data_IF_341080946157
#
_entry.id   IF_341080946157
#
_cell.length_a   1.000
_cell.length_b   1.000
_cell.length_c   1.000
_cell.angle_alpha   90.00
_cell.angle_beta   90.00
_cell.angle_gamma   90.00
#
_symmetry.space_group_name_H-M   'P 1'
#
loop_
_entity.id
_entity.type
_entity.pdbx_description
1 polymer ?
#
# COMPACT_ATOMS: atom_id res chain seq x y z
N UNK A 1 -27.04 -2.79 23.72
CA UNK A 1 -27.05 -2.67 24.62
C UNK A 1 -25.50 -2.63 25.56
N UNK A 2 -25.01 -3.52 25.03
CA UNK A 2 -23.40 -3.37 25.86
C UNK A 2 -22.49 -3.12 24.46
N UNK A 3 -22.59 -1.88 23.57
CA UNK A 3 -21.46 -1.46 22.79
C UNK A 3 -21.29 0.16 23.05
N UNK A 4 -22.68 0.70 24.15
CA UNK A 4 -22.14 2.05 24.75
C UNK A 4 -21.47 2.28 25.92
N UNK A 5 -21.53 1.29 26.55
CA UNK A 5 -20.78 0.79 27.97
C UNK A 5 -18.98 1.11 27.72
N UNK A 6 -18.62 0.38 26.31
CA UNK A 6 -17.37 0.32 26.10
C UNK A 6 -16.89 1.17 25.42
N UNK A 7 -17.87 2.15 25.05
CA UNK A 7 -17.42 3.56 24.33
C UNK A 7 -17.09 4.59 25.42
N UNK A 8 -17.95 4.30 26.52
CA UNK A 8 -17.97 5.01 27.17
C UNK A 8 -16.57 4.84 28.31
N UNK A 9 -15.97 3.80 28.52
CA UNK A 9 -15.33 4.11 29.10
C UNK A 9 -13.82 3.78 28.60
N UNK A 10 -13.58 3.71 27.04
CA UNK A 10 -12.96 4.19 26.15
C UNK A 10 -12.77 6.34 26.35
N UNK A 11 -13.84 6.80 26.46
CA UNK A 11 -13.77 7.89 26.14
C UNK A 11 -13.64 8.64 27.82
N UNK A 12 -13.41 7.89 29.03
CA UNK A 12 -13.13 8.25 30.79
C UNK A 12 -11.75 7.93 30.30
N UNK A 13 -11.14 6.88 29.42
CA UNK A 13 -9.89 6.61 29.71
C UNK A 13 -9.15 7.95 28.45
N UNK A 14 -9.69 8.32 27.73
CA UNK A 14 -9.13 9.18 26.79
C UNK A 14 -8.98 10.44 27.83
N UNK A 15 -10.13 11.16 28.41
CA UNK A 15 -10.11 12.32 28.95
C UNK A 15 -9.14 12.03 30.37
N UNK A 16 -9.19 11.27 30.76
CA UNK A 16 -7.80 11.02 32.01
C UNK A 16 -6.97 11.11 31.55
N UNK A 17 -5.95 10.70 30.53
CA UNK A 17 -5.24 10.98 29.80
C UNK A 17 -4.81 12.41 29.74
N UNK A 18 -5.98 13.20 28.78
CA UNK A 18 -6.11 14.41 28.58
C UNK A 18 -5.63 15.14 29.48
N UNK A 19 -6.27 15.28 31.22
CA UNK A 19 -6.09 15.68 32.01
C UNK A 19 -4.80 15.69 32.81
N UNK A 20 -4.34 14.22 32.54
CA UNK A 20 -2.55 14.63 32.73
C UNK A 20 -1.95 15.19 31.93
N UNK A 21 -1.90 15.38 30.94
CA UNK A 21 -1.11 16.49 29.82
C UNK A 21 -1.67 17.75 30.08
N UNK A 22 -2.10 18.18 30.57
CA UNK A 22 -3.06 19.24 30.62
C UNK A 22 -1.92 19.76 32.44
N UNK A 23 -1.99 18.90 33.46
CA UNK A 23 -1.52 19.09 34.48
C UNK A 23 -0.06 18.70 34.55
N UNK A 24 0.61 18.34 33.16
CA UNK A 24 1.89 17.83 32.96
C UNK A 24 2.55 20.06 32.26
N UNK A 25 1.70 19.98 31.69
CA UNK A 25 2.08 21.45 30.63
C UNK A 25 2.05 22.45 31.83
N UNK A 26 1.17 22.64 32.67
CA UNK A 26 0.99 23.75 33.85
C UNK A 26 2.24 23.36 34.79
N UNK A 27 3.20 22.33 35.00
CA UNK A 27 3.76 22.16 35.58
C UNK A 27 5.10 22.89 34.47
N UNK A 28 5.51 22.35 33.37
CA UNK A 28 6.00 22.34 32.22
C UNK A 28 6.35 24.04 32.19
N UNK A 29 5.14 24.46 31.87
CA UNK A 29 5.06 26.03 31.90
C UNK A 29 5.56 26.79 32.97
N UNK A 30 5.17 26.34 34.32
CA UNK A 30 5.93 26.88 35.69
C UNK A 30 7.21 26.84 35.72
N UNK A 31 8.03 25.78 35.12
CA UNK A 31 9.44 25.50 35.67
C UNK A 31 10.37 26.33 34.52
N UNK A 32 9.80 26.68 33.34
CA UNK A 32 10.68 27.47 32.28
C UNK A 32 10.48 28.57 32.18
N UNK A 33 10.05 29.53 33.25
CA UNK A 33 10.29 31.01 33.27
C UNK A 33 11.79 31.36 33.47
N UNK A 34 12.22 31.67 32.11
CA UNK A 34 14.03 32.44 32.51
C UNK A 34 14.34 32.52 31.50
N UNK A 35 14.90 31.50 30.31
CA UNK A 35 15.77 31.94 29.29
C UNK A 35 15.37 31.35 27.78
N UNK A 36 15.45 32.65 27.36
CA UNK A 36 14.68 32.91 25.43
C UNK A 36 15.44 31.76 24.93
N UNK A 37 16.90 31.63 25.21
CA UNK A 37 17.65 30.21 24.48
C UNK A 37 17.28 29.36 25.01
N UNK A 38 17.49 28.77 26.10
CA UNK A 38 16.66 27.37 26.53
C UNK A 38 15.55 27.02 26.02
N UNK A 39 14.19 28.02 25.91
CA UNK A 39 13.19 27.51 24.92
C UNK A 39 13.09 27.78 23.47
N UNK A 40 13.97 27.94 23.12
CA UNK A 40 14.59 27.58 21.31
C UNK A 40 15.44 26.74 21.61
N UNK A 41 15.79 26.11 21.71
CA UNK A 41 16.74 25.01 21.83
C UNK A 41 15.73 23.44 22.22
N UNK A 42 15.08 23.66 23.09
CA UNK A 42 13.73 22.63 23.27
C UNK A 42 13.06 22.67 22.23
N UNK A 43 12.45 23.95 21.97
CA UNK A 43 11.53 23.97 20.68
C UNK A 43 12.13 23.17 19.56
N UNK A 44 13.41 23.54 18.53
CA UNK A 44 14.10 23.30 18.10
C UNK A 44 14.45 21.64 18.27
N UNK A 45 14.75 20.93 19.14
CA UNK A 45 14.79 19.73 19.50
C UNK A 45 13.62 19.08 19.53
N UNK A 46 12.17 19.70 19.72
CA UNK A 46 10.95 18.96 20.10
C UNK A 46 10.88 19.08 18.11
N UNK A 47 10.84 19.94 17.72
CA UNK A 47 10.71 19.60 16.31
C UNK A 47 11.23 18.90 15.39
N UNK A 48 12.28 18.64 16.18
CA UNK A 48 13.87 17.62 15.18
C UNK A 48 12.82 16.06 15.54
N UNK A 49 12.73 15.85 16.80
CA UNK A 49 11.84 14.63 17.36
C UNK A 49 10.43 14.37 16.69
N UNK A 50 10.07 15.75 16.26
CA UNK A 50 8.52 15.66 15.73
C UNK A 50 9.01 15.21 14.37
N UNK A 51 9.75 15.58 13.80
CA UNK A 51 9.77 15.57 12.21
C UNK A 51 10.13 13.95 11.89
N UNK A 52 10.90 13.30 13.04
CA UNK A 52 11.33 12.19 12.87
C UNK A 52 10.37 11.02 12.93
N UNK A 53 9.01 11.55 13.29
CA UNK A 53 8.05 10.52 14.27
C UNK A 53 7.02 10.96 12.70
N UNK A 54 7.17 12.15 12.11
CA UNK A 54 6.70 12.12 10.59
C UNK A 54 6.70 11.38 9.22
N UNK A 55 8.00 10.55 9.88
CA UNK A 55 8.55 9.60 8.95
C UNK A 55 8.12 8.25 9.14
N UNK A 56 7.29 8.26 10.19
CA UNK A 56 6.98 6.69 10.35
C UNK A 56 5.75 6.27 9.62
N UNK A 57 5.29 6.90 8.95
CA UNK A 57 3.97 6.39 8.00
C UNK A 57 4.44 5.10 6.91
N UNK A 58 3.82 3.77 7.43
CA UNK A 58 4.30 2.92 6.65
C UNK A 58 3.99 2.64 5.32
N UNK A 59 4.59 3.08 4.46
CA UNK A 59 4.36 2.82 2.67
C UNK A 59 4.70 1.76 2.89
N UNK A 60 3.01 0.86 2.43
CA UNK A 60 2.55 -0.20 2.28
C UNK A 60 3.08 -0.46 1.12
N UNK A 61 4.03 -1.88 1.31
CA UNK A 61 4.65 -2.03 -0.02
C UNK A 61 4.10 -2.81 -0.77
N UNK A 62 4.27 -3.18 -2.11
CA UNK A 62 3.47 -4.42 -3.29
C UNK A 62 3.76 -5.24 -2.92
N UNK A 63 2.57 -6.20 -2.44
CA UNK A 63 2.58 -7.99 -2.45
C UNK A 63 2.48 -8.82 -3.72
N UNK A 64 3.13 -9.25 -3.90
CA UNK A 64 3.21 -10.45 -5.17
C UNK A 64 3.14 -11.84 -4.31
N UNK A 65 1.93 -12.74 -4.83
CA UNK A 65 1.77 -13.84 -4.64
C UNK A 65 1.25 -14.23 -5.71
N UNK A 66 2.28 -15.87 -5.45
CA UNK A 66 2.29 -16.49 -6.62
C UNK A 66 1.17 -17.82 -6.50
N UNK A 67 -0.21 -17.88 -7.60
CA UNK A 67 -1.24 -18.78 -7.17
C UNK A 67 -1.39 -20.26 -7.73
N UNK A 68 -0.42 -19.94 -8.92
CA UNK A 68 0.15 -20.95 -9.22
C UNK A 68 1.38 -21.28 -10.23
N UNK A 69 2.52 -21.81 -10.31
CA UNK A 69 3.75 -21.83 -11.00
C UNK A 69 3.20 -22.70 -11.54
N UNK A 70 4.55 -22.82 -12.95
CA UNK A 70 4.53 -23.42 -14.05
C UNK A 70 5.85 -24.45 -13.85
N UNK A 71 6.33 -24.88 -14.66
CA UNK A 71 7.36 -25.66 -13.95
C UNK A 71 8.70 -25.86 -15.16
N UNK A 72 7.73 -25.62 -16.58
CA UNK A 72 8.75 -25.28 -17.72
C UNK A 72 8.34 -23.90 -18.09
N UNK A 73 9.13 -23.52 -18.00
CA UNK A 73 8.93 -21.79 -18.21
C UNK A 73 10.36 -21.54 -19.41
N UNK A 74 10.08 -21.80 -20.42
CA UNK A 74 10.89 -21.16 -21.65
C UNK A 74 10.61 -19.58 -21.55
N UNK A 75 10.23 -19.40 -21.87
CA UNK A 75 10.02 -17.67 -21.91
C UNK A 75 9.18 -16.51 -20.72
N UNK A 76 10.31 -15.92 -20.14
CA UNK A 76 10.04 -15.37 -19.29
C UNK A 76 9.52 -13.76 -19.51
N UNK A 77 8.11 -13.03 -19.29
CA UNK A 77 8.20 -11.61 -19.19
C UNK A 77 9.01 -10.69 -18.91
N UNK A 78 9.59 -9.48 -19.55
CA UNK A 78 10.31 -8.47 -19.54
C UNK A 78 10.05 -6.99 -20.10
N UNK A 79 10.33 -5.80 -19.62
CA UNK A 79 9.88 -4.51 -19.94
C UNK A 79 9.83 -4.93 -21.55
N UNK A 80 8.73 -4.38 -21.90
CA UNK A 80 8.49 -3.93 -23.39
C UNK A 80 7.83 -5.24 -23.96
N UNK A 81 7.99 -6.41 -23.30
CA UNK A 81 7.13 -7.52 -24.00
C UNK A 81 5.08 -6.85 -23.78
N UNK A 82 4.65 -7.68 -24.78
CA UNK A 82 3.33 -7.48 -25.17
C UNK A 82 2.89 -8.88 -24.47
N UNK A 83 1.85 -8.35 -23.12
CA UNK A 83 1.20 -9.48 -22.44
C UNK A 83 -0.15 -9.53 -22.88
N UNK A 84 -0.47 -10.62 -23.28
CA UNK A 84 -1.97 -11.29 -22.64
C UNK A 84 -2.33 -11.77 -21.89
N UNK A 85 -3.44 -11.53 -20.85
CA UNK A 85 -3.90 -12.00 -19.63
C UNK A 85 -5.46 -11.66 -19.29
N UNK A 86 -5.83 -13.05 -18.61
CA UNK A 86 -6.95 -12.85 -17.95
C UNK A 86 -6.82 -12.55 -16.14
N UNK A 87 -7.56 -11.04 -15.70
CA UNK A 87 -7.56 -10.76 -14.52
C UNK A 87 -8.82 -10.31 -14.09
N UNK A 88 -9.01 -10.63 -12.65
CA UNK A 88 -10.15 -10.17 -11.64
C UNK A 88 -9.54 -9.18 -10.62
N UNK A 89 -10.10 -8.22 -10.35
CA UNK A 89 -9.70 -6.99 -10.00
C UNK A 89 -10.54 -6.75 -8.69
N UNK A 90 -10.53 -6.93 -7.46
CA UNK A 90 -11.58 -7.15 -6.39
C UNK A 90 -10.78 -5.80 -5.11
N UNK A 91 -11.30 -5.14 -4.15
CA UNK A 91 -11.32 -4.24 -3.20
C UNK A 91 -10.77 -5.30 -2.18
N UNK A 92 -10.30 -4.27 -1.02
CA UNK A 92 -10.15 -5.24 0.09
C UNK A 92 -11.06 -5.77 0.83
N UNK A 93 -12.25 -5.42 0.72
CA UNK A 93 -13.75 -6.02 1.47
C UNK A 93 -13.95 -7.31 0.51
N UNK A 94 -13.53 -7.41 -0.25
CA UNK A 94 -13.46 -8.71 -1.34
C UNK A 94 -14.52 -8.32 -2.70
N UNK A 95 -15.03 -7.46 -2.77
CA UNK A 95 -15.98 -7.09 -3.42
C UNK A 95 -15.01 -6.50 -5.11
N UNK A 96 -15.79 -7.46 -5.68
CA UNK A 96 -15.21 -7.45 -7.36
C UNK A 96 -15.55 -6.73 -7.83
N UNK A 97 -14.72 -5.52 -8.91
CA UNK A 97 -14.92 -4.63 -9.27
C UNK A 97 -14.92 -4.53 -10.69
N UNK A 98 -14.22 -5.22 -11.37
CA UNK A 98 -13.88 -5.70 -12.72
C UNK A 98 -13.57 -7.16 -13.27
N UNK A 99 -13.73 -7.99 -14.21
CA UNK A 99 -13.21 -8.91 -14.83
C UNK A 99 -12.92 -9.23 -15.98
N UNK A 100 -11.82 -9.59 -16.89
CA UNK A 100 -12.30 -10.05 -17.99
C UNK A 100 -12.82 -11.58 -18.14
N UNK A 101 -12.86 -12.37 -17.58
CA UNK A 101 -13.21 -13.92 -17.58
C UNK A 101 -14.72 -14.00 -17.71
N UNK A 102 -15.66 -13.14 -17.50
CA UNK A 102 -16.94 -13.26 -17.89
C UNK A 102 -17.24 -12.79 -19.17
N UNK A 103 -16.38 -11.73 -19.63
CA UNK A 103 -16.25 -10.89 -21.08
C UNK A 103 -15.83 -12.16 -22.36
N UNK A 104 -15.26 -12.91 -21.61
CA UNK A 104 -14.18 -13.61 -22.45
C UNK A 104 -13.28 -13.33 -23.08
N UNK A 105 -12.67 -11.86 -23.07
CA UNK A 105 -12.00 -11.33 -23.68
C UNK A 105 -10.42 -11.22 -23.23
N UNK A 106 -9.60 -11.12 -23.32
CA UNK A 106 -8.22 -11.30 -22.54
C UNK A 106 -7.58 -9.62 -22.92
N UNK A 107 -7.19 -9.13 -22.03
CA UNK A 107 -6.68 -7.65 -21.82
C UNK A 107 -5.16 -7.82 -22.38
N UNK A 108 -4.70 -7.03 -23.57
CA UNK A 108 -3.66 -7.08 -23.61
C UNK A 108 -2.63 -5.28 -24.10
N UNK A 109 -1.82 -5.39 -22.82
CA UNK A 109 -0.31 -4.19 -22.53
C UNK A 109 0.99 -4.86 -23.05
N UNK A 110 1.28 -3.56 -23.12
CA UNK A 110 2.94 -3.35 -23.38
C UNK A 110 3.12 -3.42 -21.30
N UNK A 111 4.56 -4.62 -21.51
CA UNK A 111 4.59 -4.15 -20.02
C UNK A 111 6.16 -3.59 -19.84
N UNK A 112 6.23 -2.59 -18.75
CA UNK A 112 6.80 -1.16 -18.02
C UNK A 112 6.65 -0.42 -19.42
N UNK A 113 5.64 0.14 -19.97
CA UNK A 113 5.72 1.27 -20.57
C UNK A 113 4.97 2.51 -20.10
N UNK A 114 3.95 2.09 -18.67
CA UNK A 114 3.02 2.57 -17.82
C UNK A 114 2.05 2.76 -18.42
N UNK A 115 1.50 2.02 -19.33
CA UNK A 115 0.08 1.85 -20.29
C UNK A 115 -0.53 1.34 -18.83
N UNK A 116 -0.56 0.76 -17.93
CA UNK A 116 -1.21 -0.48 -16.55
C UNK A 116 -0.66 0.88 -14.93
N UNK A 117 -1.35 0.52 -14.58
CA UNK A 117 -0.53 0.85 -13.21
C UNK A 117 0.32 0.27 -12.41
N UNK A 118 1.27 1.30 -12.06
CA UNK A 118 2.48 1.03 -11.33
C UNK A 118 2.81 -0.38 -10.45
N UNK A 119 1.80 -1.08 -9.75
CA UNK A 119 1.78 -2.01 -9.44
C UNK A 119 2.04 -3.43 -10.66
N UNK A 120 1.33 -3.14 -11.38
CA UNK A 120 1.47 -4.40 -12.75
C UNK A 120 2.73 -4.28 -13.05
N UNK A 121 2.78 -3.14 -13.89
CA UNK A 121 4.77 -2.77 -14.35
C UNK A 121 5.64 -3.33 -13.64
N UNK A 122 5.22 -3.90 -12.03
CA UNK A 122 6.75 -3.91 -11.21
C UNK A 122 6.26 -5.47 -11.08
N UNK A 123 4.99 -6.24 -10.74
CA UNK A 123 4.17 -6.71 -10.31
C UNK A 123 4.15 -8.43 -11.34
N UNK A 124 4.19 -8.07 -12.64
CA UNK A 124 4.46 -8.92 -13.52
C UNK A 124 5.64 -8.95 -14.11
N UNK A 125 6.58 -8.93 -13.78
CA UNK A 125 8.06 -9.02 -14.47
C UNK A 125 8.39 -10.29 -13.99
N UNK A 126 9.33 -11.17 -14.67
CA UNK A 126 9.67 -12.50 -15.02
C UNK A 126 8.55 -13.63 -14.46
N UNK A 127 7.49 -13.40 -15.44
CA UNK A 127 6.27 -14.15 -15.41
C UNK A 127 6.31 -14.88 -16.46
N UNK A 128 5.75 -16.67 -16.15
CA UNK A 128 5.43 -17.78 -16.95
C UNK A 128 4.22 -17.77 -17.74
N UNK A 129 3.94 -18.20 -19.11
CA UNK A 129 2.97 -18.80 -19.61
C UNK A 129 2.20 -19.48 -18.60
N UNK A 130 0.65 -19.51 -18.40
CA UNK A 130 0.36 -19.97 -17.40
C UNK A 130 0.34 -19.67 -16.42
N UNK A 131 1.47 -19.20 -15.69
CA UNK A 131 1.16 -19.19 -14.42
C UNK A 131 -0.13 -17.89 -14.08
N UNK A 132 -0.38 -18.00 -12.28
CA UNK A 132 -1.07 -17.18 -11.70
C UNK A 132 -0.59 -16.40 -10.61
N UNK A 133 -0.91 -14.83 -10.54
CA UNK A 133 -0.70 -14.15 -9.73
C UNK A 133 -1.50 -13.29 -8.84
N UNK A 134 -1.10 -13.14 -7.84
CA UNK A 134 -1.89 -12.54 -6.47
C UNK A 134 -1.19 -11.40 -6.62
N UNK A 135 -1.81 -9.76 -6.62
CA UNK A 135 -0.95 -8.23 -6.89
C UNK A 135 -1.71 -7.84 -5.79
N UNK A 136 -1.04 -7.43 -4.55
CA UNK A 136 -2.04 -6.71 -3.57
C UNK A 136 -1.27 -5.42 -3.89
N UNK A 137 -1.81 -3.94 -4.50
CA UNK A 137 -1.44 -3.17 -4.79
C UNK A 137 -2.06 -1.82 -3.55
N UNK A 138 -0.84 -1.78 -2.83
CA UNK A 138 -1.18 -0.27 -1.60
C UNK A 138 -1.93 0.92 -2.81
N UNK A 139 -2.84 1.93 -1.78
CA UNK A 139 -3.14 2.83 -2.33
C UNK A 139 -2.50 4.06 -3.00
N UNK A 140 -0.75 4.19 -2.83
CA UNK A 140 -0.03 4.99 -3.44
C UNK A 140 0.84 4.05 -4.65
N UNK A 141 0.22 3.58 -5.01
CA UNK A 141 0.17 2.46 -6.93
C UNK A 141 -1.10 2.66 -7.05
N UNK A 142 -2.22 2.91 -6.69
CA UNK A 142 -3.83 2.41 -7.37
C UNK A 142 -4.50 3.41 -6.81
N UNK A 143 -4.37 4.75 -6.26
CA UNK A 143 -5.44 5.77 -5.46
C UNK A 143 -6.04 4.92 -4.38
N UNK A 144 -6.50 3.47 -4.75
CA UNK A 144 -6.82 2.63 -3.21
C UNK A 144 -6.17 1.38 -3.02
N UNK A 145 -6.62 0.35 -2.23
CA UNK A 145 -6.17 -0.74 -1.84
C UNK A 145 -6.58 -1.68 -2.99
N UNK A 146 -6.00 -2.37 -4.08
CA UNK A 146 -6.31 -3.22 -4.98
C UNK A 146 -5.96 -4.59 -4.84
N UNK A 147 -6.96 -5.31 -5.06
CA UNK A 147 -6.95 -6.45 -5.36
C UNK A 147 -6.64 -7.19 -6.14
N UNK A 148 -5.56 -7.76 -7.44
CA UNK A 148 -5.66 -8.27 -8.55
C UNK A 148 -5.58 -9.63 -8.62
N UNK A 149 -6.54 -11.07 -9.56
CA UNK A 149 -5.82 -11.83 -9.35
C UNK A 149 -5.67 -11.97 -10.92
N UNK A 150 -4.32 -12.67 -11.62
CA UNK A 150 -4.10 -11.97 -12.96
C UNK A 150 -3.41 -13.51 -13.34
N UNK A 151 -3.67 -13.82 -14.58
CA UNK A 151 -3.43 -15.31 -15.26
C UNK A 151 -2.29 -14.57 -16.76
N UNK A 152 -1.49 -15.02 -17.16
CA UNK A 152 -0.79 -15.05 -18.31
C UNK A 152 -1.09 -15.83 -19.08
N UNK A 153 -1.55 -15.50 -20.28
CA UNK A 153 -1.88 -16.49 -21.24
C UNK A 153 -0.46 -16.52 -22.47
N UNK A 154 -0.48 -15.33 -22.87
CA UNK A 154 0.74 -15.83 -23.65
C UNK A 154 1.95 -14.18 -23.83
N UNK A 155 2.88 -14.43 -23.90
CA UNK A 155 3.88 -13.68 -24.27
C UNK A 155 4.45 -13.26 -25.93
N UNK A 156 3.96 -12.01 -26.14
CA UNK A 156 3.87 -11.63 -27.39
C UNK A 156 5.30 -10.61 -27.24
N UNK A 157 6.13 -11.06 -27.97
CA UNK A 157 7.65 -10.42 -28.32
C UNK A 157 7.82 -10.33 -29.19
N UNK A 158 7.80 -9.24 -29.77
CA UNK A 158 8.46 -8.51 -31.87
C UNK A 158 10.27 -9.13 -31.19
N UNK A 159 10.27 -10.27 -31.85
CA UNK A 159 11.82 -10.33 -32.09
C UNK A 159 12.51 -9.78 -33.44
N UNK A 160 12.98 -8.75 -33.29
CA UNK A 160 13.74 -7.77 -34.16
C UNK A 160 14.36 -8.99 -35.44
N UNK A 161 14.02 -8.59 -36.71
CA UNK A 161 15.04 -9.59 -37.85
C UNK A 161 16.42 -9.71 -37.87
#
# INVERSE_FOLDING_TARGET
MLWQDVWGELIRIADGLIAAADSLWVKLCRDFCGDMRLCLVLAVTLMSVLMAVVQGVDKKKLQIGIKKRVDNCPIKSRKGDVLNMHYTGKLEDGTEFDSSIPRNQPFTFTLGTGQVIKGWDQGLLGMCEGEKRKLVIPSELGGATLIFEVELLTIERRSDL
#
